data_IF_303239020303
#
_entry.id   IF_303239020303
#
_cell.length_a   1.000
_cell.length_b   1.000
_cell.length_c   1.000
_cell.angle_alpha   90.00
_cell.angle_beta   90.00
_cell.angle_gamma   90.00
#
_symmetry.space_group_name_H-M   'P 1'
#
loop_
_entity.id
_entity.type
_entity.pdbx_description
1 polymer ?
#
# COMPACT_ATOMS: atom_id res chain seq x y z
N UNK A 1 6.24 2.86 28.82
CA UNK A 1 6.12 3.20 27.24
C UNK A 1 6.57 4.50 27.69
N UNK A 2 7.54 5.00 26.76
CA UNK A 2 8.19 6.13 26.39
C UNK A 2 8.10 6.93 25.42
N UNK A 3 7.24 8.12 25.14
CA UNK A 3 6.68 9.12 23.98
C UNK A 3 8.41 9.50 23.46
N UNK A 4 8.09 9.70 21.94
CA UNK A 4 9.32 9.61 21.58
C UNK A 4 9.33 11.52 22.02
N UNK A 5 10.41 12.31 22.26
CA UNK A 5 10.87 13.43 22.80
C UNK A 5 10.54 13.38 23.86
N UNK A 6 10.33 12.85 25.09
CA UNK A 6 10.14 12.44 26.85
C UNK A 6 11.63 11.48 27.22
N UNK A 7 12.41 12.18 27.53
CA UNK A 7 13.15 11.25 28.43
C UNK A 7 12.74 10.57 29.74
N UNK A 8 12.65 9.67 30.22
CA UNK A 8 11.94 8.72 31.47
C UNK A 8 10.55 8.95 31.56
N UNK A 9 10.15 9.05 30.56
CA UNK A 9 8.51 9.02 30.90
C UNK A 9 7.97 7.51 31.68
N UNK A 10 8.49 6.73 31.09
CA UNK A 10 8.01 4.97 31.63
C UNK A 10 8.53 5.41 33.38
N UNK A 11 9.40 6.27 33.80
CA UNK A 11 9.96 6.04 35.10
C UNK A 11 10.99 5.12 35.50
N UNK A 12 11.36 4.04 34.43
CA UNK A 12 12.17 2.77 34.78
C UNK A 12 13.30 2.96 33.75
N UNK A 13 13.94 3.52 33.12
CA UNK A 13 14.57 4.14 31.80
C UNK A 13 16.09 3.27 32.10
N UNK A 14 16.79 3.55 33.67
CA UNK A 14 18.14 2.83 34.33
C UNK A 14 17.74 1.52 35.16
N UNK A 15 15.80 1.58 35.26
CA UNK A 15 16.27 0.63 36.04
C UNK A 15 16.09 -1.29 35.63
N UNK A 16 15.94 -1.00 34.43
CA UNK A 16 16.47 -2.56 33.87
C UNK A 16 17.42 -3.25 33.36
N UNK A 17 17.73 -4.67 33.87
CA UNK A 17 18.76 -5.23 33.63
C UNK A 17 18.14 -6.42 32.79
N UNK A 18 19.01 -6.52 31.44
CA UNK A 18 18.89 -7.54 30.41
C UNK A 18 20.24 -8.45 30.43
N UNK A 19 20.05 -9.92 30.14
CA UNK A 19 20.83 -10.53 30.16
C UNK A 19 21.94 -9.68 30.91
N UNK A 20 23.53 -9.99 30.77
CA UNK A 20 24.70 -9.76 30.79
C UNK A 20 24.84 -8.47 31.09
N UNK A 21 23.88 -7.32 30.37
CA UNK A 21 24.35 -5.96 30.56
C UNK A 21 24.60 -5.10 31.84
N UNK A 22 25.16 -4.27 31.97
CA UNK A 22 25.14 -4.11 33.46
C UNK A 22 23.88 -3.22 33.93
N UNK A 23 23.93 -3.60 35.10
CA UNK A 23 23.14 -2.65 36.09
C UNK A 23 23.03 -1.06 35.48
N UNK A 24 21.89 -0.84 35.57
CA UNK A 24 21.54 1.00 35.25
C UNK A 24 22.24 1.02 33.40
N UNK A 25 21.92 0.35 32.90
CA UNK A 25 22.64 0.19 31.09
C UNK A 25 20.66 1.06 30.47
N UNK A 26 21.06 2.00 29.78
CA UNK A 26 19.79 2.20 29.51
C UNK A 26 18.63 1.65 28.49
N UNK A 27 17.30 1.15 28.59
CA UNK A 27 16.95 0.80 28.29
C UNK A 27 16.29 0.77 26.21
N UNK A 28 16.24 1.96 26.52
CA UNK A 28 16.25 2.59 24.88
C UNK A 28 17.56 2.41 23.85
N UNK A 29 18.74 1.49 24.17
CA UNK A 29 19.29 1.03 23.64
C UNK A 29 19.98 -0.30 23.67
N UNK A 30 18.97 -1.13 24.35
CA UNK A 30 18.92 -2.52 24.52
C UNK A 30 17.98 -3.02 23.44
N UNK A 31 18.82 -3.84 22.18
CA UNK A 31 18.07 -4.58 21.31
C UNK A 31 17.95 -5.76 21.49
N UNK A 32 16.69 -6.44 21.51
CA UNK A 32 16.26 -7.91 21.29
C UNK A 32 16.65 -8.62 20.21
N UNK A 33 16.86 -8.32 18.99
CA UNK A 33 16.76 -8.86 17.78
C UNK A 33 17.66 -7.59 16.55
N UNK A 34 17.91 -8.24 15.64
CA UNK A 34 18.67 -7.40 14.26
C UNK A 34 17.19 -6.64 13.89
N UNK A 35 17.14 -5.31 14.05
CA UNK A 35 16.23 -4.82 13.64
C UNK A 35 16.79 -3.46 12.49
N UNK A 36 15.73 -2.73 11.89
CA UNK A 36 15.89 -1.62 10.98
C UNK A 36 14.72 -0.04 11.31
N UNK A 37 15.40 0.67 10.75
CA UNK A 37 14.39 1.67 11.13
C UNK A 37 13.77 2.17 9.91
N UNK A 38 12.74 1.53 10.14
CA UNK A 38 11.80 1.60 8.77
C UNK A 38 10.36 2.61 9.27
N UNK A 39 10.75 3.60 9.98
CA UNK A 39 9.29 4.47 10.58
C UNK A 39 8.94 5.79 9.39
N UNK A 40 7.78 5.88 9.79
CA UNK A 40 7.29 7.02 8.62
C UNK A 40 7.51 8.07 9.36
N UNK A 41 7.66 9.33 8.27
CA UNK A 41 7.54 10.72 9.34
C UNK A 41 6.05 11.23 9.66
N UNK A 42 5.68 12.28 10.39
CA UNK A 42 4.83 13.00 10.93
C UNK A 42 3.96 13.48 9.76
N UNK A 43 4.99 14.31 8.63
CA UNK A 43 3.93 14.90 7.26
C UNK A 43 3.36 13.29 6.63
N UNK A 44 4.24 12.66 6.65
CA UNK A 44 3.68 11.61 5.53
C UNK A 44 2.79 11.29 6.00
N UNK A 45 2.48 10.65 7.27
CA UNK A 45 0.88 10.40 8.45
C UNK A 45 -0.37 11.06 7.89
N UNK A 46 0.06 12.91 7.94
CA UNK A 46 -0.81 13.50 8.19
C UNK A 46 -1.19 14.01 6.61
N UNK A 47 -0.29 13.77 5.39
CA UNK A 47 -0.96 13.66 4.11
C UNK A 47 -2.01 12.39 3.88
N UNK A 48 -1.62 10.97 4.37
CA UNK A 48 -2.40 10.05 4.58
C UNK A 48 -3.47 10.18 5.20
N UNK A 49 -3.61 10.82 6.04
CA UNK A 49 -5.00 11.04 6.86
C UNK A 49 -5.80 11.89 6.06
N UNK A 50 -5.55 12.72 5.52
CA UNK A 50 -6.32 13.46 4.27
C UNK A 50 -6.52 12.88 3.40
N UNK A 51 -5.81 11.58 2.85
CA UNK A 51 -6.27 10.95 1.59
C UNK A 51 -7.05 9.61 1.88
N UNK A 52 -7.21 9.79 3.40
CA UNK A 52 -7.92 8.64 4.40
C UNK A 52 -9.40 9.21 3.76
N UNK A 53 -9.60 10.42 4.06
CA UNK A 53 -10.43 11.15 4.04
C UNK A 53 -11.61 10.78 2.62
N UNK A 54 -10.72 10.83 1.73
CA UNK A 54 -11.53 10.74 -0.22
C UNK A 54 -11.33 9.40 -0.28
N UNK A 55 -11.08 8.03 0.30
CA UNK A 55 -10.71 7.08 0.03
C UNK A 55 -12.01 6.12 -0.55
N UNK A 56 -13.14 6.18 -0.48
CA UNK A 56 -14.67 6.08 -0.74
C UNK A 56 -14.60 6.75 -2.03
N UNK A 57 -14.71 8.04 -2.12
CA UNK A 57 -14.92 8.97 -3.38
C UNK A 57 -13.63 8.03 -4.72
N UNK A 58 -12.71 7.94 -4.39
CA UNK A 58 -11.22 7.06 -5.17
C UNK A 58 -11.79 5.96 -5.38
N UNK A 59 -12.14 4.96 -4.85
CA UNK A 59 -12.98 3.85 -4.78
C UNK A 59 -14.00 3.69 -5.95
N UNK A 60 -15.05 4.74 -5.89
CA UNK A 60 -16.33 4.41 -6.18
C UNK A 60 -15.80 4.98 -7.56
N UNK A 61 -15.15 6.52 -8.06
CA UNK A 61 -14.41 6.87 -9.41
C UNK A 61 -13.83 5.59 -10.04
N UNK A 62 -12.63 5.39 -9.86
CA UNK A 62 -12.20 3.92 -10.13
C UNK A 62 -13.23 2.92 -10.60
N UNK A 63 -14.15 2.10 -9.60
CA UNK A 63 -14.92 1.68 -10.41
C UNK A 63 -15.96 2.10 -11.37
N UNK A 64 -16.32 3.00 -11.74
CA UNK A 64 -17.22 4.05 -12.62
C UNK A 64 -16.66 3.54 -13.77
N UNK A 65 -15.17 4.65 -13.59
CA UNK A 65 -13.99 4.24 -15.15
C UNK A 65 -13.69 3.01 -15.31
N UNK A 66 -13.97 2.21 -14.57
CA UNK A 66 -13.61 0.45 -14.99
C UNK A 66 -15.03 -0.07 -15.58
N UNK A 67 -16.09 0.32 -14.96
CA UNK A 67 -17.48 -0.05 -15.96
C UNK A 67 -17.47 0.56 -17.20
N UNK A 68 -17.09 1.90 -17.49
CA UNK A 68 -17.35 2.57 -18.68
C UNK A 68 -16.08 2.15 -19.71
N UNK A 69 -14.91 1.82 -18.94
CA UNK A 69 -13.62 1.17 -20.12
C UNK A 69 -14.28 -0.45 -20.50
N UNK A 70 -14.64 -1.47 -19.59
CA UNK A 70 -14.75 -1.99 -19.89
C UNK A 70 -16.54 -2.88 -20.81
N UNK A 71 -17.32 -2.07 -20.98
CA UNK A 71 -18.57 -2.02 -21.49
C UNK A 71 -18.10 -1.13 -22.79
N UNK A 72 -17.47 -0.07 -23.19
CA UNK A 72 -17.13 0.35 -24.03
C UNK A 72 -16.00 -0.38 -25.01
N UNK A 73 -15.04 -1.40 -24.38
CA UNK A 73 -14.75 -2.31 -25.21
C UNK A 73 -15.03 -3.47 -25.39
N UNK A 74 -15.83 -3.72 -24.90
CA UNK A 74 -16.92 -5.41 -25.04
C UNK A 74 -16.79 -5.92 -26.47
N UNK A 75 -17.17 -5.06 -27.71
CA UNK A 75 -17.46 -5.34 -29.00
C UNK A 75 -15.99 -5.45 -29.77
N UNK A 76 -14.58 -4.56 -29.14
CA UNK A 76 -13.51 -4.73 -29.64
C UNK A 76 -12.79 -6.57 -29.90
N UNK A 77 -12.74 -6.61 -31.35
CA UNK A 77 -12.25 -7.42 -31.85
C UNK A 77 -11.03 -7.72 -30.80
N UNK A 78 -10.37 -8.90 -30.60
CA UNK A 78 -9.15 -9.42 -30.53
C UNK A 78 -8.44 -9.06 -29.14
N UNK A 79 -9.91 -8.25 -28.24
CA UNK A 79 -8.91 -7.88 -26.23
C UNK A 79 -9.76 -8.61 -25.56
N UNK A 80 -8.80 -8.93 -24.85
CA UNK A 80 -9.75 -9.70 -23.56
C UNK A 80 -9.64 -8.86 -22.69
N UNK A 81 -10.61 -8.94 -22.03
CA UNK A 81 -11.00 -7.59 -20.88
C UNK A 81 -10.86 -7.91 -19.75
N UNK A 82 -10.53 -7.88 -18.82
CA UNK A 82 -10.77 -7.85 -17.38
C UNK A 82 -12.25 -7.73 -16.57
N UNK A 83 -12.29 -9.25 -15.55
CA UNK A 83 -13.74 -9.62 -14.89
C UNK A 83 -13.20 -9.33 -13.75
N UNK A 84 -14.13 -9.49 -12.76
CA UNK A 84 -14.19 -9.37 -11.25
C UNK A 84 -14.29 -10.42 -10.57
N UNK A 85 -12.88 -11.02 -9.83
CA UNK A 85 -12.76 -11.86 -9.22
C UNK A 85 -14.78 -12.03 -8.97
N UNK A 86 -15.21 -13.77 -8.46
CA UNK A 86 -16.38 -13.56 -7.97
C UNK A 86 -16.85 -13.43 -6.97
N UNK A 87 -17.67 -13.27 -6.53
CA UNK A 87 -18.30 -12.35 -5.13
C UNK A 87 -17.42 -11.49 -4.75
N UNK A 88 -16.69 -10.57 -5.35
CA UNK A 88 -15.86 -9.74 -5.54
C UNK A 88 -16.18 -8.22 -5.61
N UNK A 89 -15.97 -7.15 -4.98
CA UNK A 89 -16.47 -5.33 -5.43
C UNK A 89 -14.63 -4.88 -5.69
N UNK A 90 -14.25 -5.14 -6.32
CA UNK A 90 -12.71 -4.53 -6.78
C UNK A 90 -12.93 -3.09 -6.54
N UNK A 91 -11.24 -2.81 -5.97
CA UNK A 91 -10.48 -1.43 -5.85
C UNK A 91 -9.84 -1.08 -7.14
N UNK A 92 -10.44 -0.97 -8.08
CA UNK A 92 -9.07 -1.31 -9.45
C UNK A 92 -8.04 -0.23 -9.16
N UNK A 93 -6.93 -0.98 -9.36
CA UNK A 93 -5.68 -0.07 -9.42
C UNK A 93 -5.95 0.80 -10.83
N UNK A 94 -5.63 -0.11 -12.23
CA UNK A 94 -5.73 0.03 -13.34
C UNK A 94 -7.02 -0.82 -14.06
N UNK A 95 -6.87 -0.88 -15.66
CA UNK A 95 -7.39 -1.40 -16.54
C UNK A 95 -6.61 -2.21 -17.18
N UNK A 96 -6.83 -3.91 -17.14
CA UNK A 96 -5.40 -4.53 -17.52
C UNK A 96 -6.16 -5.22 -18.95
N UNK A 97 -5.45 -5.13 -20.00
CA UNK A 97 -6.32 -5.50 -21.32
C UNK A 97 -5.10 -6.66 -21.51
N UNK A 98 -5.54 -7.84 -22.34
CA UNK A 98 -4.73 -8.67 -23.04
C UNK A 98 -5.12 -8.59 -24.29
N UNK A 99 -4.21 -9.01 -25.29
CA UNK A 99 -4.11 -9.33 -26.48
C UNK A 99 -4.53 -10.49 -26.63
N UNK A 100 -5.42 -11.32 -27.30
CA UNK A 100 -5.90 -12.28 -27.80
C UNK A 100 -4.50 -12.62 -29.10
N UNK A 101 -4.00 -14.01 -28.37
CA UNK A 101 -2.84 -15.39 -28.76
C UNK A 101 -3.14 -14.95 -30.86
N UNK A 102 -4.84 -15.14 -30.95
CA UNK A 102 -4.88 -15.05 -32.63
C UNK A 102 -5.29 -13.42 -33.66
N UNK A 103 -4.60 -12.66 -32.56
CA UNK A 103 -5.03 -11.18 -33.10
C UNK A 103 -4.28 -10.47 -34.15
N UNK A 104 -4.43 -10.03 -35.40
CA UNK A 104 -4.11 -9.94 -36.18
C UNK A 104 -2.28 -8.75 -36.11
N UNK A 105 -2.22 -8.49 -34.91
CA UNK A 105 -1.02 -7.52 -34.39
C UNK A 105 -0.82 -7.95 -32.81
N UNK A 106 0.23 -6.92 -32.71
CA UNK A 106 1.15 -7.46 -31.42
C UNK A 106 0.83 -6.22 -30.33
N UNK A 107 0.67 -6.78 -29.36
CA UNK A 107 1.03 -5.79 -28.09
C UNK A 107 2.06 -4.48 -28.52
N UNK A 108 2.67 -4.82 -29.05
CA UNK A 108 3.38 -3.71 -29.22
C UNK A 108 3.08 -2.91 -30.58
N UNK A 109 2.75 -2.97 -31.33
CA UNK A 109 1.67 -2.33 -32.14
C UNK A 109 0.43 -1.96 -31.71
N UNK A 110 -0.07 -2.10 -31.08
CA UNK A 110 -1.28 -2.15 -30.02
C UNK A 110 -0.81 -0.71 -29.23
N UNK A 111 0.26 -0.44 -29.01
CA UNK A 111 0.48 0.36 -27.87
C UNK A 111 1.24 1.61 -28.76
N UNK A 112 1.46 1.34 -30.14
CA UNK A 112 2.19 2.36 -31.15
C UNK A 112 1.31 2.89 -31.52
N UNK A 113 0.17 2.59 -31.69
CA UNK A 113 -1.24 3.25 -32.46
C UNK A 113 -1.54 4.35 -31.86
#
# INVERSE_FOLDING_TARGET
WCEPGESGKCLKRFEYQMGTLPAGYDHKYIFSHVGYNLKATDLQAALGLSQLAKLDEFCAARRRNWRRLRDGLADVPHLVLPEATPRSDPSWFGFVLTIDPEAPFSRAEAVDF
#
